data_IF_420521846624
#
_entry.id   IF_420521846624
#
_cell.length_a   1.000
_cell.length_b   1.000
_cell.length_c   1.000
_cell.angle_alpha   90.00
_cell.angle_beta   90.00
_cell.angle_gamma   90.00
#
_symmetry.space_group_name_H-M   'P 1'
#
loop_
_entity.id
_entity.type
_entity.pdbx_description
1 polymer ?
#
# COMPACT_ATOMS: atom_id res chain seq x y z
N UNK A 1 -5.60 46.68 67.92
CA UNK A 1 -4.11 46.14 67.80
C UNK A 1 -4.10 45.82 66.16
N UNK A 2 -3.55 46.83 65.61
CA UNK A 2 -3.50 46.53 64.13
C UNK A 2 -2.31 45.62 63.83
N UNK A 3 -2.75 44.68 62.56
CA UNK A 3 -1.33 44.00 62.26
C UNK A 3 -1.59 44.13 60.42
N UNK A 4 -0.68 45.31 59.94
CA UNK A 4 -0.29 45.04 58.73
C UNK A 4 0.49 44.06 58.38
N UNK A 5 -0.03 43.10 57.14
CA UNK A 5 0.44 41.75 56.67
C UNK A 5 1.00 42.81 55.35
N UNK A 6 2.69 42.67 55.14
CA UNK A 6 3.81 43.24 53.93
C UNK A 6 3.27 42.01 52.70
N UNK A 7 2.33 42.15 51.30
CA UNK A 7 2.30 41.30 50.22
C UNK A 7 3.49 41.48 49.62
N UNK A 8 4.56 40.28 49.40
CA UNK A 8 5.40 40.10 48.68
C UNK A 8 4.35 39.53 47.29
N UNK A 9 4.49 40.27 46.58
CA UNK A 9 4.44 39.91 44.95
C UNK A 9 5.63 39.31 44.38
N UNK A 10 5.92 38.29 44.03
CA UNK A 10 6.27 37.84 43.03
C UNK A 10 6.18 38.08 41.90
N UNK A 11 7.06 38.71 40.89
CA UNK A 11 7.12 38.50 39.69
C UNK A 11 7.61 37.21 39.04
N UNK A 12 6.74 36.40 38.20
CA UNK A 12 6.72 34.85 37.54
C UNK A 12 7.27 35.89 36.20
N UNK A 13 8.82 35.95 36.20
CA UNK A 13 8.93 36.07 34.51
C UNK A 13 8.78 34.69 34.31
N UNK A 14 7.51 34.80 33.19
CA UNK A 14 7.51 33.86 32.26
C UNK A 14 8.61 34.06 30.84
N UNK A 15 9.72 32.70 31.00
CA UNK A 15 10.20 32.35 29.79
C UNK A 15 8.89 32.12 28.85
N UNK A 16 9.46 32.84 28.03
CA UNK A 16 8.59 32.94 26.80
C UNK A 16 9.61 32.31 26.21
N UNK A 17 9.59 31.03 25.85
CA UNK A 17 10.85 29.86 25.27
C UNK A 17 9.77 29.75 23.56
N UNK A 18 10.22 29.79 22.42
CA UNK A 18 8.91 29.33 21.79
C UNK A 18 9.09 28.52 21.32
N UNK A 19 7.95 27.19 22.04
CA UNK A 19 7.58 25.89 20.91
C UNK A 19 7.26 26.64 19.71
N UNK A 20 8.11 26.51 18.85
CA UNK A 20 7.88 25.69 17.59
C UNK A 20 7.25 24.83 17.66
N UNK A 21 6.06 24.76 17.05
CA UNK A 21 4.48 23.99 17.52
C UNK A 21 5.17 23.10 16.18
N UNK A 22 5.81 21.82 16.55
CA UNK A 22 6.07 21.14 15.71
C UNK A 22 4.42 20.04 15.38
N UNK A 23 4.86 20.48 13.61
CA UNK A 23 3.42 19.88 12.98
C UNK A 23 3.53 18.56 12.94
N UNK A 24 1.69 18.35 13.23
CA UNK A 24 1.73 16.60 13.45
C UNK A 24 1.26 16.29 11.96
N UNK A 25 2.12 14.80 11.12
CA UNK A 25 1.02 14.25 10.12
C UNK A 25 0.80 13.02 10.47
N UNK A 26 -0.36 12.76 10.64
CA UNK A 26 -0.75 11.40 10.90
C UNK A 26 -1.19 10.43 9.49
N UNK A 27 -0.20 9.21 9.78
CA UNK A 27 -0.37 9.07 8.56
C UNK A 27 -1.44 7.39 8.75
N UNK A 28 -2.12 7.18 7.65
CA UNK A 28 -2.92 5.48 7.76
C UNK A 28 -2.70 5.26 6.25
N UNK A 29 -2.30 3.71 7.35
CA UNK A 29 -2.48 2.17 6.25
C UNK A 29 -3.22 1.04 6.53
N UNK A 30 -3.13 0.26 6.99
CA UNK A 30 -4.44 -0.84 7.62
C UNK A 30 -3.96 -0.97 8.88
N UNK A 31 -5.07 -2.06 9.11
CA UNK A 31 -4.75 -2.89 10.55
C UNK A 31 -3.36 -3.22 11.17
N UNK A 32 -3.43 -3.00 12.70
CA UNK A 32 -1.78 -3.54 13.37
C UNK A 32 -1.62 -4.40 12.87
N UNK A 33 -1.98 -5.74 12.35
CA UNK A 33 -1.32 -6.86 12.58
C UNK A 33 -0.46 -7.23 10.94
N UNK A 34 -0.76 -5.98 10.04
CA UNK A 34 -0.20 -6.11 8.56
C UNK A 34 1.26 -5.70 8.63
N UNK A 35 2.12 -6.26 7.56
CA UNK A 35 3.51 -5.59 7.30
C UNK A 35 3.15 -3.77 7.38
N UNK A 36 2.43 -3.65 6.07
CA UNK A 36 2.44 -2.07 6.00
C UNK A 36 1.62 -1.12 7.28
N UNK A 37 1.51 -1.77 7.85
CA UNK A 37 1.47 -0.49 9.22
C UNK A 37 2.93 -0.88 9.75
N UNK A 38 3.35 -2.33 10.19
CA UNK A 38 4.67 -2.33 11.10
C UNK A 38 5.75 -1.31 10.04
N UNK A 39 5.67 -1.21 8.63
CA UNK A 39 6.67 -0.35 7.95
C UNK A 39 6.40 1.05 8.06
N UNK A 40 4.82 1.69 8.30
CA UNK A 40 4.37 3.13 8.46
C UNK A 40 5.12 3.13 9.80
N UNK A 41 4.84 2.65 10.89
CA UNK A 41 5.30 2.53 12.15
C UNK A 41 7.45 2.91 12.30
N UNK A 42 7.90 2.19 11.23
CA UNK A 42 9.09 1.97 11.10
C UNK A 42 9.72 3.51 10.22
N UNK A 43 8.59 3.70 8.93
CA UNK A 43 9.02 5.14 8.30
C UNK A 43 8.41 6.38 9.23
N UNK A 44 7.86 6.01 10.09
CA UNK A 44 7.05 7.77 11.13
C UNK A 44 8.67 7.64 12.31
N UNK A 45 9.09 6.57 12.78
CA UNK A 45 10.17 6.68 13.76
C UNK A 45 11.05 7.34 13.14
N UNK A 46 11.80 7.21 11.98
CA UNK A 46 12.64 7.27 11.11
C UNK A 46 12.65 8.68 10.80
N UNK A 47 11.42 9.26 10.63
CA UNK A 47 11.23 10.92 10.24
C UNK A 47 11.42 11.38 12.00
N UNK A 48 10.66 11.13 12.54
CA UNK A 48 10.53 11.41 14.09
C UNK A 48 12.18 11.60 14.47
N UNK A 49 13.01 10.34 14.31
CA UNK A 49 14.44 10.52 14.51
C UNK A 49 15.32 11.63 13.99
N UNK A 50 14.80 12.18 12.89
CA UNK A 50 15.14 12.59 12.09
C UNK A 50 15.52 14.53 12.38
N UNK A 51 14.08 14.88 12.28
CA UNK A 51 13.58 16.34 12.65
C UNK A 51 12.56 16.87 13.95
N UNK A 52 12.86 17.52 14.34
CA UNK A 52 12.19 17.91 15.49
C UNK A 52 10.69 19.16 15.05
N UNK A 53 11.15 19.37 13.79
CA UNK A 53 9.83 20.42 13.31
C UNK A 53 8.33 19.81 12.70
N UNK A 54 8.86 18.42 12.20
CA UNK A 54 7.89 17.26 12.13
C UNK A 54 7.66 16.32 13.61
N UNK A 55 6.39 16.11 13.59
CA UNK A 55 6.16 14.46 14.41
C UNK A 55 5.27 14.05 13.68
N UNK A 56 5.39 12.57 12.84
CA UNK A 56 5.10 11.78 12.40
C UNK A 56 4.11 10.65 13.19
N UNK A 57 2.97 10.33 12.93
CA UNK A 57 2.32 9.45 13.91
C UNK A 57 1.47 8.48 12.86
N UNK A 58 1.97 6.86 13.21
CA UNK A 58 1.64 5.70 12.08
C UNK A 58 0.22 5.08 12.50
N UNK A 59 -0.95 5.33 12.53
CA UNK A 59 -1.98 5.14 12.38
C UNK A 59 -2.88 4.26 12.17
N UNK A 60 -3.93 2.94 12.88
CA UNK A 60 -4.07 2.13 12.09
C UNK A 60 -5.14 2.59 11.53
N UNK A 61 -5.99 1.75 10.20
CA UNK A 61 -7.15 1.98 9.65
C UNK A 61 -7.58 0.29 9.26
N UNK A 62 -8.90 0.39 8.83
CA UNK A 62 -9.34 -0.69 8.31
C UNK A 62 -9.03 -0.70 6.79
N UNK A 63 -8.51 0.00 6.02
CA UNK A 63 -7.96 -0.52 4.49
C UNK A 63 -8.46 1.02 3.78
N UNK A 64 -8.43 1.26 2.57
CA UNK A 64 -8.32 2.19 1.56
C UNK A 64 -9.57 3.17 1.76
N UNK A 65 -11.12 2.27 1.68
CA UNK A 65 -12.32 3.36 2.03
C UNK A 65 -12.29 3.70 3.33
N UNK A 66 -11.72 3.52 4.31
CA UNK A 66 -11.67 4.19 5.62
C UNK A 66 -10.56 5.18 5.81
N UNK A 67 -9.52 4.69 4.86
CA UNK A 67 -8.35 5.98 4.69
C UNK A 67 -8.79 7.44 3.39
N UNK A 68 -9.62 6.98 2.35
CA UNK A 68 -10.33 8.04 1.81
C UNK A 68 -11.18 8.95 3.01
N UNK A 69 -12.08 7.97 3.81
CA UNK A 69 -13.00 8.72 4.36
C UNK A 69 -12.42 9.80 5.87
N UNK A 70 -10.80 9.06 6.25
CA UNK A 70 -9.88 10.03 7.13
C UNK A 70 -8.76 11.21 6.27
N UNK A 71 -9.43 11.48 4.80
CA UNK A 71 -8.87 12.57 4.31
C UNK A 71 -10.17 13.25 4.19
N UNK A 72 -11.25 12.90 3.92
CA UNK A 72 -12.18 13.80 3.72
C UNK A 72 -12.85 14.50 5.26
N UNK A 73 -12.51 13.73 6.35
CA UNK A 73 -12.85 14.33 7.68
C UNK A 73 -11.85 14.49 8.24
N UNK A 74 -10.42 15.12 7.99
CA UNK A 74 -9.37 15.68 7.78
C UNK A 74 -9.12 15.36 9.48
N UNK A 75 -9.28 13.72 9.56
CA UNK A 75 -8.50 12.83 10.53
C UNK A 75 -6.93 12.14 10.48
N UNK A 76 -6.87 12.52 9.33
CA UNK A 76 -5.05 12.46 8.65
C UNK A 76 -4.51 13.39 7.71
N UNK A 77 -3.65 13.26 7.24
CA UNK A 77 -2.63 14.23 6.45
C UNK A 77 -2.38 13.39 5.65
N UNK A 78 -1.88 12.29 5.49
CA UNK A 78 -1.50 11.30 4.14
C UNK A 78 -2.25 9.68 4.76
N UNK A 79 -2.51 9.12 3.51
CA UNK A 79 -2.66 7.67 3.78
C UNK A 79 -2.42 6.98 2.33
N UNK A 80 -2.36 5.60 2.75
CA UNK A 80 -1.85 5.25 1.32
C UNK A 80 -3.48 4.14 1.16
N UNK A 81 -3.20 4.26 -0.35
CA UNK A 81 -4.47 4.04 -0.92
C UNK A 81 -3.99 2.83 -2.72
N UNK A 82 -4.29 2.21 -3.20
CA UNK A 82 -3.81 1.32 -4.39
C UNK A 82 -4.65 1.89 -5.42
N UNK A 83 -3.96 1.50 -6.42
CA UNK A 83 -4.76 1.82 -8.14
C UNK A 83 -5.76 1.52 -8.25
N UNK A 84 -6.10 0.04 -8.04
CA UNK A 84 -7.95 -0.13 -8.43
C UNK A 84 -8.55 0.94 -7.88
N UNK A 85 -8.42 1.28 -6.22
CA UNK A 85 -9.52 2.46 -5.84
C UNK A 85 -8.98 3.67 -6.01
N UNK A 86 -7.55 4.01 -6.40
CA UNK A 86 -7.36 5.33 -6.68
C UNK A 86 -8.10 5.84 -8.27
N UNK A 87 -8.66 4.51 -8.95
CA UNK A 87 -8.88 4.59 -10.06
C UNK A 87 -10.53 4.81 -10.22
N UNK A 88 -11.20 4.53 -8.50
CA UNK A 88 -12.68 4.38 -8.29
C UNK A 88 -12.71 5.63 -7.92
N UNK A 89 -11.75 6.36 -7.40
CA UNK A 89 -11.92 7.81 -6.98
C UNK A 89 -12.18 9.02 -8.29
N UNK A 90 -11.02 8.60 -9.03
CA UNK A 90 -11.33 9.23 -9.72
C UNK A 90 -12.57 9.27 -10.91
N UNK A 91 -13.08 8.28 -11.00
CA UNK A 91 -14.32 8.01 -11.73
C UNK A 91 -15.42 8.47 -10.77
N UNK A 92 -15.31 8.44 -9.32
CA UNK A 92 -16.55 8.79 -8.50
C UNK A 92 -17.48 7.61 -8.77
N UNK A 93 -16.73 6.52 -8.33
CA UNK A 93 -17.30 5.32 -8.42
C UNK A 93 -18.00 5.20 -7.11
N UNK A 94 -18.69 3.85 -7.10
CA UNK A 94 -18.93 3.99 -5.24
C UNK A 94 -17.61 2.69 -4.88
N UNK A 95 -17.20 2.77 -3.60
CA UNK A 95 -18.25 3.90 -2.64
C UNK A 95 -17.63 5.44 -2.19
N UNK A 96 -16.94 5.67 -2.98
CA UNK A 96 -16.24 7.10 -2.86
C UNK A 96 -17.05 8.03 -3.56
N UNK A 97 -17.84 7.84 -4.31
CA UNK A 97 -18.32 9.18 -5.07
C UNK A 97 -17.53 10.61 -5.20
N UNK A 98 -18.15 11.34 -5.56
CA UNK A 98 -17.41 12.67 -5.51
C UNK A 98 -16.84 13.29 -4.36
N UNK A 99 -15.40 13.27 -4.46
CA UNK A 99 -15.01 13.83 -3.47
C UNK A 99 -15.10 15.82 -3.18
N UNK A 100 -14.68 16.08 -1.82
CA UNK A 100 -15.15 17.68 -1.54
C UNK A 100 -13.60 18.21 -1.63
N UNK A 101 -13.00 17.30 -1.56
CA UNK A 101 -10.92 18.05 -2.36
C UNK A 101 -10.25 17.33 -3.58
N UNK A 102 -9.22 18.21 -3.83
CA UNK A 102 -8.45 17.16 -4.69
C UNK A 102 -7.64 16.41 -4.13
N UNK A 103 -7.69 15.31 -4.67
CA UNK A 103 -6.59 14.05 -4.29
C UNK A 103 -5.24 13.89 -5.19
N UNK A 104 -4.14 14.29 -4.12
CA UNK A 104 -2.83 14.56 -4.79
C UNK A 104 -1.97 13.19 -4.06
N UNK A 105 -1.06 12.37 -4.85
CA UNK A 105 -0.31 11.77 -4.72
C UNK A 105 1.15 12.81 -3.78
N UNK A 106 1.98 11.52 -3.47
CA UNK A 106 2.63 12.16 -2.42
C UNK A 106 4.12 11.09 -2.66
N UNK A 107 3.82 9.85 -2.49
CA UNK A 107 5.27 9.01 -2.86
C UNK A 107 4.66 7.60 -2.88
N UNK A 108 5.35 6.44 -4.06
CA UNK A 108 5.22 5.30 -3.47
C UNK A 108 5.72 4.58 -2.63
N UNK A 109 4.78 3.51 -2.55
CA UNK A 109 5.02 2.57 -1.08
C UNK A 109 5.40 1.47 -1.11
N UNK A 110 4.67 0.52 -1.92
CA UNK A 110 5.06 -0.52 -2.38
C UNK A 110 4.19 -1.44 -3.24
N UNK A 111 4.61 -2.17 -3.59
CA UNK A 111 3.90 -3.23 -4.64
C UNK A 111 3.40 -4.33 -4.12
N UNK A 112 1.96 -4.94 -4.72
CA UNK A 112 1.83 -6.25 -4.31
C UNK A 112 1.40 -7.13 -5.65
N UNK A 113 2.09 -7.53 -6.20
CA UNK A 113 1.69 -8.11 -7.40
C UNK A 113 1.07 -9.94 -6.96
N UNK A 114 0.08 -9.78 -7.47
CA UNK A 114 -1.04 -11.42 -7.17
C UNK A 114 -0.59 -12.20 -8.15
N UNK A 115 -0.25 -13.65 -7.70
CA UNK A 115 -0.71 -14.81 -8.54
C UNK A 115 -1.66 -15.81 -7.91
N UNK A 116 -2.35 -16.94 -8.55
CA UNK A 116 -3.06 -18.25 -8.27
C UNK A 116 -1.88 -19.44 -8.14
N UNK A 117 -2.70 -20.02 -6.94
CA UNK A 117 -1.40 -21.31 -6.37
C UNK A 117 -2.46 -22.29 -6.09
N UNK A 118 -2.15 -23.61 -6.11
CA UNK A 118 -2.68 -24.33 -6.20
C UNK A 118 -1.97 -26.10 -5.53
N UNK A 119 -2.55 -26.80 -5.39
CA UNK A 119 -1.80 -28.35 -4.81
C UNK A 119 -2.22 -29.36 -5.71
N UNK A 120 -3.55 -28.76 -6.42
CA UNK A 120 -4.25 -29.78 -7.51
C UNK A 120 -2.99 -29.97 -8.46
N UNK A 121 -2.36 -31.12 -8.95
CA UNK A 121 -1.78 -31.33 -10.25
C UNK A 121 -2.33 -31.31 -11.24
N UNK A 122 -3.87 -31.60 -11.68
CA UNK A 122 -4.41 -31.54 -13.03
C UNK A 122 -5.07 -29.97 -13.26
N UNK A 123 -4.57 -28.97 -12.31
CA UNK A 123 -4.44 -27.66 -12.81
C UNK A 123 -3.26 -27.08 -13.26
N UNK A 124 -2.49 -26.56 -14.59
CA UNK A 124 -1.47 -25.83 -15.24
C UNK A 124 -1.67 -24.40 -15.34
N UNK A 125 -2.92 -24.31 -15.66
CA UNK A 125 -3.32 -22.95 -16.06
C UNK A 125 -4.68 -21.94 -15.46
N UNK A 126 -4.60 -21.03 -15.64
CA UNK A 126 -6.12 -19.88 -15.00
C UNK A 126 -7.16 -20.52 -16.04
N UNK A 127 -7.47 -21.35 -17.04
CA UNK A 127 -8.50 -21.76 -17.63
C UNK A 127 -8.97 -22.77 -17.28
N UNK A 128 -7.91 -23.31 -16.51
CA UNK A 128 -8.34 -25.20 -16.17
C UNK A 128 -9.20 -25.01 -15.02
N UNK A 129 -9.55 -23.65 -14.50
CA UNK A 129 -10.39 -23.77 -13.20
C UNK A 129 -12.13 -23.40 -13.84
N UNK A 130 -12.96 -24.64 -12.96
CA UNK A 130 -14.15 -24.56 -13.68
C UNK A 130 -15.17 -24.76 -12.31
N UNK A 131 -16.36 -24.93 -12.59
CA UNK A 131 -17.35 -25.01 -12.08
C UNK A 131 -17.10 -25.57 -10.75
N UNK A 132 -16.21 -26.59 -10.18
CA UNK A 132 -16.63 -27.22 -9.28
C UNK A 132 -15.21 -26.64 -8.83
N UNK A 133 -14.23 -25.68 -8.90
CA UNK A 133 -12.95 -25.62 -8.37
C UNK A 133 -13.35 -24.34 -7.58
N UNK A 134 -13.21 -25.27 -6.22
CA UNK A 134 -13.40 -24.29 -4.70
C UNK A 134 -11.87 -22.93 -5.20
N UNK A 135 -12.14 -22.27 -4.90
CA UNK A 135 -11.17 -20.47 -5.38
C UNK A 135 -11.16 -19.87 -4.65
N UNK A 136 -10.77 -19.44 -3.90
CA UNK A 136 -10.16 -18.16 -2.83
C UNK A 136 -9.58 -17.20 -3.53
N UNK A 137 -9.82 -16.03 -4.69
CA UNK A 137 -9.15 -14.75 -4.92
C UNK A 137 -8.81 -13.65 -3.52
N UNK A 138 -8.98 -13.68 -2.72
CA UNK A 138 -8.96 -13.12 -1.16
C UNK A 138 -10.03 -13.44 -0.52
N UNK A 139 -9.87 -13.44 0.83
CA UNK A 139 -11.11 -13.45 1.89
C UNK A 139 -12.34 -12.20 1.40
N UNK A 140 -13.24 -12.82 1.81
CA UNK A 140 -14.39 -12.11 1.79
C UNK A 140 -14.50 -10.67 2.70
N UNK A 141 -14.22 -9.45 1.81
CA UNK A 141 -14.60 -8.14 2.52
C UNK A 141 -12.98 -7.82 2.80
N UNK A 142 -11.72 -8.42 1.64
CA UNK A 142 -10.62 -7.70 1.68
C UNK A 142 -10.81 -6.94 0.65
N UNK A 143 -10.10 -5.53 0.23
CA UNK A 143 -10.33 -4.65 -0.33
C UNK A 143 -9.57 -5.53 -1.62
N UNK A 144 -8.71 -6.39 -2.25
CA UNK A 144 -8.31 -6.77 -3.43
C UNK A 144 -8.97 -7.71 -3.93
N UNK A 145 -10.10 -8.18 -3.27
CA UNK A 145 -11.34 -9.27 -4.01
C UNK A 145 -11.65 -8.92 -5.29
N UNK A 146 -12.46 -7.37 -5.14
CA UNK A 146 -13.20 -6.93 -6.44
C UNK A 146 -12.23 -6.93 -7.60
N UNK A 147 -10.86 -6.75 -7.69
CA UNK A 147 -9.91 -6.70 -8.47
C UNK A 147 -9.50 -7.72 -9.21
N UNK A 148 -8.50 -8.62 -7.96
CA UNK A 148 -8.52 -10.45 -8.28
C UNK A 148 -9.89 -11.11 -8.88
N UNK A 149 -10.75 -11.10 -8.61
CA UNK A 149 -12.16 -11.16 -8.92
C UNK A 149 -12.08 -11.19 -10.14
N UNK A 150 -12.29 -10.07 -10.53
CA UNK A 150 -12.07 -9.42 -12.16
C UNK A 150 -11.24 -10.07 -13.24
N UNK A 151 -9.81 -9.82 -12.32
CA UNK A 151 -8.82 -10.40 -13.15
C UNK A 151 -8.85 -11.90 -13.33
N UNK A 152 -9.46 -12.88 -12.46
CA UNK A 152 -9.41 -14.09 -12.60
C UNK A 152 -10.80 -14.39 -14.01
N UNK A 153 -11.88 -13.20 -13.68
CA UNK A 153 -12.73 -13.48 -14.80
C UNK A 153 -12.83 -13.46 -16.11
N UNK A 154 -11.15 -12.55 -16.45
CA UNK A 154 -10.87 -13.35 -18.02
C UNK A 154 -10.25 -14.53 -18.04
N UNK A 155 -10.04 -15.07 -17.52
CA UNK A 155 -9.58 -16.59 -17.27
C UNK A 155 -10.94 -17.96 -17.44
N UNK A 156 -11.53 -17.42 -16.60
CA UNK A 156 -12.73 -18.42 -16.43
C UNK A 156 -14.20 -17.49 -16.17
N UNK A 157 -14.95 -18.28 -16.45
CA UNK A 157 -16.53 -17.62 -16.12
C UNK A 157 -17.47 -18.07 -15.06
N UNK A 158 -16.76 -19.56 -14.15
CA UNK A 158 -17.15 -20.07 -13.76
C UNK A 158 -16.08 -20.50 -12.43
N UNK A 159 -16.59 -20.53 -11.38
CA UNK A 159 -16.24 -21.25 -10.32
C UNK A 159 -16.82 -21.26 -8.92
N UNK A 160 -16.77 -22.39 -8.10
CA UNK A 160 -16.63 -21.91 -6.46
C UNK A 160 -16.34 -20.97 -5.79
N UNK A 161 -16.62 -19.63 -5.70
CA UNK A 161 -16.17 -19.12 -4.71
C UNK A 161 -16.10 -18.87 -3.07
N UNK A 162 -15.15 -19.78 -2.85
CA UNK A 162 -14.82 -20.01 -0.81
C UNK A 162 -14.13 -18.96 -0.69
N UNK A 163 -13.93 -18.70 0.77
CA UNK A 163 -13.26 -17.52 1.59
C UNK A 163 -12.55 -18.09 2.65
N UNK A 164 -11.12 -18.07 2.23
CA UNK A 164 -10.09 -18.46 3.22
C UNK A 164 -9.03 -17.73 3.45
N UNK A 165 -8.49 -17.07 4.98
CA UNK A 165 -7.46 -16.33 4.97
C UNK A 165 -6.43 -16.97 4.38
N UNK A 166 -5.42 -15.88 4.34
CA UNK A 166 -4.05 -16.25 3.34
C UNK A 166 -3.46 -17.38 4.12
N UNK A 167 -3.10 -17.32 5.20
CA UNK A 167 -2.50 -18.19 6.27
C UNK A 167 -3.29 -19.55 6.63
N UNK A 168 -4.71 -19.30 6.15
CA UNK A 168 -5.34 -20.61 6.19
C UNK A 168 -5.13 -21.34 5.14
N UNK A 169 -4.62 -21.14 3.56
CA UNK A 169 -4.80 -21.84 2.72
C UNK A 169 -4.19 -23.22 2.51
N UNK A 170 -2.99 -23.03 3.30
CA UNK A 170 -2.54 -24.52 2.79
C UNK A 170 -3.03 -25.52 3.95
N UNK A 171 -3.95 -25.55 5.10
CA UNK A 171 -4.90 -26.13 5.43
C UNK A 171 -6.12 -26.40 4.90
N UNK A 172 -6.53 -25.52 4.24
CA UNK A 172 -7.50 -25.74 3.30
C UNK A 172 -7.55 -26.31 1.90
N UNK A 173 -5.83 -26.46 1.74
CA UNK A 173 -6.17 -27.22 0.61
C UNK A 173 -5.61 -28.77 0.49
N UNK A 174 -5.00 -28.87 2.02
CA UNK A 174 -4.75 -29.75 2.58
C UNK A 174 -6.12 -30.83 3.03
N UNK A 175 -7.13 -30.15 3.89
CA UNK A 175 -8.76 -30.52 3.58
C UNK A 175 -9.60 -31.09 2.54
N UNK A 176 -8.60 -30.30 1.38
CA UNK A 176 -9.57 -30.22 0.13
C UNK A 176 -11.01 -29.72 0.14
N UNK A 177 -10.53 -28.38 0.80
CA UNK A 177 -11.67 -27.10 0.97
C UNK A 177 -11.21 -26.58 -0.33
N UNK A 178 -10.63 -26.39 -0.53
CA UNK A 178 -9.64 -24.83 -1.44
C UNK A 178 -9.00 -25.58 -2.24
N UNK A 179 -9.02 -25.53 -3.61
CA UNK A 179 -8.10 -26.10 -4.65
C UNK A 179 -7.41 -24.94 -5.39
N UNK A 180 -8.00 -23.50 -5.18
CA UNK A 180 -7.19 -22.41 -5.49
C UNK A 180 -7.15 -21.64 -4.95
N UNK A 181 -5.71 -21.13 -4.09
CA UNK A 181 -5.90 -19.64 -3.11
C UNK A 181 -4.98 -18.90 -4.14
N UNK A 182 -4.39 -18.01 -3.24
CA UNK A 182 -3.29 -16.47 -3.49
C UNK A 182 -2.31 -16.87 -3.27
N UNK A 183 -1.11 -16.25 -4.18
CA UNK A 183 0.29 -15.89 -3.39
C UNK A 183 0.34 -14.43 -3.91
N UNK A 184 1.54 -14.24 -3.39
CA UNK A 184 1.94 -12.26 -4.22
C UNK A 184 3.75 -12.50 -3.36
N UNK A 185 4.44 -11.69 -3.72
CA UNK A 185 5.93 -11.61 -3.32
C UNK A 185 5.76 -9.83 -3.12
N UNK A 186 6.12 -9.19 -2.38
CA UNK A 186 6.24 -8.21 -1.58
C UNK A 186 7.11 -7.30 -2.77
N UNK A 187 7.00 -6.24 -2.85
CA UNK A 187 7.88 -5.30 -4.19
C UNK A 187 8.76 -6.37 -5.10
N UNK A 188 8.08 -7.34 -5.25
CA UNK A 188 8.65 -8.51 -6.52
C UNK A 188 9.38 -9.31 -6.08
N UNK A 189 10.39 -9.47 -4.64
CA UNK A 189 10.97 -10.62 -4.43
C UNK A 189 10.68 -10.85 -2.63
N UNK A 190 10.30 -10.08 -2.12
CA UNK A 190 9.53 -10.60 -0.82
C UNK A 190 8.67 -11.48 -0.30
N UNK A 191 9.22 -12.34 0.19
CA UNK A 191 7.98 -13.65 0.26
C UNK A 191 7.40 -13.50 1.28
N UNK A 192 6.40 -13.43 2.19
CA UNK A 192 5.11 -13.45 3.09
C UNK A 192 5.75 -14.89 3.66
N UNK A 193 5.53 -14.45 4.98
CA UNK A 193 5.61 -16.35 5.81
C UNK A 193 4.40 -17.05 5.72
N UNK A 194 3.23 -16.79 5.54
CA UNK A 194 2.42 -16.81 5.04
C UNK A 194 2.36 -18.45 4.07
N UNK A 195 2.94 -17.69 2.98
CA UNK A 195 3.45 -18.34 1.72
C UNK A 195 4.57 -19.02 1.58
N UNK A 196 5.56 -19.02 1.89
CA UNK A 196 6.24 -19.70 2.96
C UNK A 196 6.06 -20.86 3.67
N UNK A 197 4.72 -21.31 4.81
CA UNK A 197 4.09 -22.16 5.35
C UNK A 197 3.51 -22.49 4.45
N UNK A 198 2.81 -22.12 3.12
CA UNK A 198 2.03 -22.91 2.54
C UNK A 198 3.24 -24.09 1.41
N UNK A 199 3.68 -23.41 1.18
CA UNK A 199 4.95 -24.43 0.65
C UNK A 199 5.72 -25.32 0.89
N UNK A 200 5.57 -25.26 2.25
CA UNK A 200 6.15 -26.08 3.60
C UNK A 200 5.28 -27.49 3.68
N UNK A 201 3.96 -27.12 3.18
CA UNK A 201 3.00 -28.10 3.95
C UNK A 201 2.19 -28.57 2.53
N UNK A 202 2.44 -27.93 1.46
CA UNK A 202 1.45 -28.65 0.20
C UNK A 202 2.26 -28.60 -0.73
N UNK A 203 1.98 -29.39 -2.04
CA UNK A 203 2.96 -29.61 -2.88
C UNK A 203 2.61 -28.56 -3.93
N UNK A 204 3.17 -27.22 -3.43
CA UNK A 204 2.84 -26.23 -3.83
C UNK A 204 3.17 -24.98 -5.58
N UNK A 205 1.93 -25.38 -6.55
CA UNK A 205 2.13 -25.05 -7.65
C UNK A 205 1.70 -23.73 -7.75
N UNK A 206 2.75 -22.57 -8.88
CA UNK A 206 1.82 -21.26 -9.06
C UNK A 206 0.94 -21.70 -10.61
N UNK A 207 0.05 -21.10 -10.49
CA UNK A 207 -0.36 -21.58 -12.10
C UNK A 207 -0.30 -20.62 -12.70
N UNK A 208 -0.49 -21.12 -14.27
CA UNK A 208 0.25 -19.82 -15.41
C UNK A 208 -0.95 -19.38 -16.02
N UNK A 209 -0.62 -18.29 -16.54
CA UNK A 209 -1.57 -17.52 -17.38
C UNK A 209 -1.33 -17.00 -18.79
N UNK A 210 -2.29 -17.44 -19.40
CA UNK A 210 -2.46 -17.86 -21.09
C UNK A 210 -2.53 -16.22 -21.58
N UNK A 211 -1.20 -15.98 -22.71
CA UNK A 211 -1.16 -14.65 -22.88
C UNK A 211 -2.65 -13.79 -23.27
N UNK A 212 -3.67 -15.02 -23.81
CA UNK A 212 -4.88 -14.19 -23.93
C UNK A 212 -5.39 -13.24 -22.41
N UNK A 213 -5.38 -14.39 -21.35
CA UNK A 213 -5.42 -13.56 -20.38
C UNK A 213 -5.13 -12.35 -19.75
N UNK A 214 -3.42 -12.09 -20.04
CA UNK A 214 -2.40 -11.15 -20.15
C UNK A 214 -2.74 -10.32 -20.74
N UNK A 215 -3.00 -10.27 -21.91
CA UNK A 215 -3.82 -8.79 -22.97
C UNK A 215 -4.89 -8.88 -22.11
N UNK A 216 -5.85 -9.23 -22.04
CA UNK A 216 -7.05 -8.51 -21.12
C UNK A 216 -6.73 -8.13 -20.34
N UNK A 217 -5.98 -8.22 -19.15
CA UNK A 217 -5.54 -7.19 -17.87
C UNK A 217 -4.69 -5.92 -18.53
N UNK A 218 -3.80 -6.38 -19.11
CA UNK A 218 -3.43 -5.33 -19.55
C UNK A 218 -4.41 -3.84 -20.55
N UNK A 219 -5.29 -4.94 -20.87
CA UNK A 219 -6.16 -3.57 -21.65
C UNK A 219 -7.31 -3.04 -20.62
N UNK A 220 -7.36 -3.48 -19.43
CA UNK A 220 -8.59 -3.34 -18.17
C UNK A 220 -7.45 -1.67 -18.20
N UNK A 221 -7.89 -0.77 -18.37
CA UNK A 221 -7.55 0.29 -17.00
C UNK A 221 -7.22 0.54 -15.55
N UNK A 222 -8.00 -0.88 -14.98
CA UNK A 222 -8.70 -0.60 -13.51
C UNK A 222 -7.18 -1.32 -13.11
N UNK A 223 -6.66 -2.75 -13.67
CA UNK A 223 -5.58 -3.52 -13.38
C UNK A 223 -4.47 -3.08 -13.46
N UNK A 224 -3.52 -2.77 -12.79
CA UNK A 224 -1.91 -2.62 -13.18
C UNK A 224 -1.70 -4.32 -13.20
N UNK A 225 -0.88 -4.60 -14.51
CA UNK A 225 -0.38 -5.84 -14.76
C UNK A 225 1.02 -5.56 -14.77
N UNK A 226 1.79 -6.62 -14.06
CA UNK A 226 3.15 -6.40 -14.23
C UNK A 226 4.06 -8.09 -13.90
N UNK A 227 5.26 -8.44 -14.53
CA UNK A 227 5.82 -9.76 -14.28
C UNK A 227 6.61 -9.90 -13.32
N UNK A 228 6.26 -11.38 -12.98
CA UNK A 228 6.63 -11.42 -11.20
C UNK A 228 7.74 -12.79 -11.94
N UNK A 229 8.73 -12.96 -11.14
CA UNK A 229 9.50 -14.29 -11.00
C UNK A 229 9.14 -14.91 -9.76
N UNK A 230 8.32 -16.33 -10.09
CA UNK A 230 7.51 -16.84 -8.84
C UNK A 230 9.04 -17.78 -8.86
N UNK A 231 10.23 -18.28 -9.32
CA UNK A 231 11.45 -19.29 -9.15
C UNK A 231 11.68 -19.01 -7.65
N UNK A 232 11.42 -17.74 -7.38
CA UNK A 232 11.99 -17.34 -5.99
C UNK A 232 11.27 -18.04 -4.53
N UNK A 233 10.06 -18.70 -4.91
CA UNK A 233 9.19 -19.33 -4.48
C UNK A 233 9.67 -20.60 -3.59
N UNK A 234 10.83 -20.58 -2.59
CA UNK A 234 11.08 -22.27 -2.44
C UNK A 234 10.11 -23.25 -2.05
N UNK A 235 10.83 -24.34 -2.65
CA UNK A 235 9.94 -25.66 -2.85
C UNK A 235 8.18 -25.42 -3.25
N UNK A 236 7.98 -24.62 -4.40
CA UNK A 236 7.22 -24.23 -5.36
C UNK A 236 7.44 -24.74 -6.54
N UNK A 237 6.37 -25.82 -7.72
CA UNK A 237 6.41 -25.82 -8.61
C UNK A 237 6.03 -24.68 -9.52
N UNK A 238 6.81 -23.39 -9.95
CA UNK A 238 6.80 -22.79 -10.67
C UNK A 238 6.77 -22.73 -12.01
N UNK A 239 6.30 -21.61 -12.87
CA UNK A 239 6.46 -21.35 -14.44
C UNK A 239 7.81 -20.72 -14.75
N UNK A 240 8.23 -19.77 -13.77
CA UNK A 240 9.10 -18.72 -13.92
C UNK A 240 8.76 -17.21 -13.79
N UNK A 241 8.76 -17.06 -15.15
CA UNK A 241 8.57 -15.49 -14.90
C UNK A 241 6.49 -15.32 -15.84
N UNK A 242 6.04 -14.41 -14.18
CA UNK A 242 4.54 -14.46 -15.35
C UNK A 242 3.97 -13.08 -14.93
N UNK A 243 2.55 -12.63 -15.68
CA UNK A 243 2.12 -11.35 -15.39
C UNK A 243 0.99 -11.94 -14.27
N UNK A 244 1.16 -10.82 -13.39
CA UNK A 244 0.42 -10.65 -12.41
C UNK A 244 -0.27 -9.14 -12.08
N UNK A 245 -1.97 -9.24 -11.84
CA UNK A 245 -2.12 -8.16 -11.39
C UNK A 245 -1.77 -7.50 -10.04
N UNK A 246 -1.45 -6.38 -10.21
CA UNK A 246 -0.29 -5.62 -9.29
C UNK A 246 -1.44 -4.35 -8.47
N UNK A 247 -1.09 -4.49 -7.24
CA UNK A 247 -1.61 -3.54 -6.76
C UNK A 247 -0.42 -2.19 -6.10
N UNK A 248 -0.48 -1.42 -7.01
CA UNK A 248 0.63 -0.72 -6.08
C UNK A 248 -0.06 0.20 -5.16
N UNK A 249 0.56 0.62 -4.01
CA UNK A 249 -0.17 1.87 -2.80
C UNK A 249 0.76 2.59 -2.76
N UNK A 250 0.05 4.01 -2.98
CA UNK A 250 1.07 5.26 -3.03
C UNK A 250 0.38 5.91 -1.99
N UNK A 251 1.38 6.89 -0.92
CA UNK A 251 0.86 7.74 -0.28
C UNK A 251 -0.22 9.07 -1.15
N UNK A 252 -1.29 8.84 -0.51
CA UNK A 252 -2.38 10.25 -1.09
C UNK A 252 -2.22 11.09 0.13
N UNK A 253 -2.30 12.86 -0.19
CA UNK A 253 -2.77 13.49 0.72
C UNK A 253 -4.45 14.46 -0.10
N UNK A 254 -4.69 15.31 0.59
CA UNK A 254 -5.56 15.90 0.18
C UNK A 254 -4.53 17.25 -0.83
N UNK A 255 -5.02 18.12 -1.64
CA UNK A 255 -3.89 18.72 -2.48
C UNK A 255 -3.98 20.38 -1.48
N UNK A 256 -4.68 20.73 -0.63
CA UNK A 256 -5.14 21.87 0.35
C UNK A 256 -4.03 21.62 1.49
N UNK A 257 -3.21 20.36 1.68
CA UNK A 257 -2.21 20.11 2.68
C UNK A 257 -1.14 21.22 2.56
N UNK A 258 -0.66 21.87 3.25
CA UNK A 258 0.45 22.49 3.86
C UNK A 258 2.01 22.12 2.91
N UNK A 259 2.18 22.95 1.90
CA UNK A 259 3.98 22.91 1.14
C UNK A 259 4.87 22.56 2.30
N UNK A 260 5.25 23.72 2.90
CA UNK A 260 6.04 23.01 3.57
C UNK A 260 5.96 21.90 4.56
N UNK A 261 5.37 21.45 4.74
CA UNK A 261 5.08 20.20 5.73
C UNK A 261 5.18 19.07 4.79
N UNK A 262 4.81 19.26 3.34
CA UNK A 262 4.66 17.90 2.38
C UNK A 262 6.39 17.63 2.18
N UNK A 263 7.13 19.14 1.69
CA UNK A 263 8.27 19.10 1.79
C UNK A 263 9.04 18.99 2.30
N UNK A 264 9.11 18.76 3.86
CA UNK A 264 9.89 19.30 5.05
C UNK A 264 9.74 17.12 5.42
N UNK A 265 8.66 16.65 5.37
CA UNK A 265 8.53 14.83 5.79
C UNK A 265 8.81 14.37 4.68
N UNK A 266 8.97 14.88 2.71
CA UNK A 266 9.75 14.03 1.77
C UNK A 266 11.72 14.51 2.14
N UNK A 267 11.85 15.36 2.92
CA UNK A 267 13.29 15.32 2.89
C UNK A 267 13.66 14.73 4.10
N UNK A 268 12.72 14.75 5.12
CA UNK A 268 13.40 14.25 6.08
C UNK A 268 13.58 12.51 5.76
N UNK A 269 12.16 12.33 5.30
CA UNK A 269 12.72 10.74 5.15
C UNK A 269 13.74 10.23 3.94
N UNK A 270 14.21 11.34 2.61
CA UNK A 270 14.98 11.12 2.21
C UNK A 270 16.10 11.21 2.44
N UNK A 271 16.41 12.08 3.61
CA UNK A 271 17.49 12.17 4.19
C UNK A 271 18.29 10.62 5.11
N UNK A 272 16.54 9.75 5.32
CA UNK A 272 17.16 8.78 6.29
C UNK A 272 17.05 7.63 5.18
N UNK A 273 17.11 7.59 3.99
CA UNK A 273 16.82 6.33 3.11
C UNK A 273 17.60 5.02 2.87
N UNK A 274 19.05 5.61 3.12
CA UNK A 274 19.79 4.27 2.90
C UNK A 274 19.68 3.43 4.77
N UNK A 275 18.86 4.24 6.02
CA UNK A 275 18.94 3.64 7.18
C UNK A 275 17.56 3.03 7.39
N UNK A 276 16.20 3.36 6.13
CA UNK A 276 15.02 2.89 6.21
C UNK A 276 15.02 1.48 6.90
N UNK A 277 15.64 0.59 5.65
CA UNK A 277 15.52 -0.85 6.23
C UNK A 277 16.29 -1.03 7.70
N UNK A 278 16.77 -0.48 8.37
CA UNK A 278 16.86 -0.73 9.82
C UNK A 278 15.58 -0.44 11.15
N UNK A 279 15.14 0.18 9.98
CA UNK A 279 13.38 0.10 10.98
C UNK A 279 12.37 -0.49 10.35
N UNK A 280 12.36 -0.55 9.25
CA UNK A 280 11.85 -2.08 8.67
C UNK A 280 12.03 -2.74 7.58
N UNK A 281 11.96 -4.00 6.80
CA UNK A 281 12.71 -4.74 5.81
C UNK A 281 11.99 -3.89 4.62
N UNK A 282 10.58 -3.95 4.49
CA UNK A 282 9.79 -3.35 3.44
C UNK A 282 10.43 -1.74 2.90
N UNK A 283 11.14 -0.98 3.62
CA UNK A 283 11.73 -0.09 3.34
C UNK A 283 13.02 0.20 2.71
N UNK A 284 13.64 -1.09 2.28
CA UNK A 284 14.98 -1.29 1.99
C UNK A 284 14.69 -0.35 0.68
N UNK A 285 13.44 -0.53 -0.22
CA UNK A 285 13.64 -0.49 -1.92
C UNK A 285 13.65 1.33 -1.52
N UNK A 286 13.29 2.16 -0.25
CA UNK A 286 13.62 3.49 -0.81
C UNK A 286 15.10 4.32 -0.86
N UNK A 287 15.75 3.00 -0.44
CA UNK A 287 17.47 3.66 -0.78
C UNK A 287 17.44 4.21 -2.31
N UNK A 288 16.30 3.73 -3.01
CA UNK A 288 16.27 3.91 -4.90
C UNK A 288 15.32 5.24 -4.81
N UNK A 289 16.22 6.38 -5.28
CA UNK A 289 15.30 7.16 -5.90
C UNK A 289 14.04 7.11 -6.69
N UNK A 290 14.07 6.37 -7.41
CA UNK A 290 12.92 5.64 -8.87
C UNK A 290 12.20 4.94 -8.14
N UNK A 291 12.63 4.36 -7.23
CA UNK A 291 11.48 3.91 -6.36
C UNK A 291 10.39 4.56 -6.06
N UNK A 292 10.49 6.28 -5.99
CA UNK A 292 9.60 7.14 -4.79
C UNK A 292 8.59 7.20 -5.80
N UNK A 293 9.03 7.10 -7.14
CA UNK A 293 7.87 8.03 -8.36
C UNK A 293 7.51 6.76 -9.09
N UNK A 294 7.66 5.19 -8.56
CA UNK A 294 7.34 3.94 -9.24
C UNK A 294 5.87 3.81 -9.30
N UNK A 295 5.06 3.23 -10.38
CA UNK A 295 3.65 2.78 -10.33
C UNK A 295 2.72 3.95 -9.65
N UNK A 296 3.66 5.36 -10.09
CA UNK A 296 2.21 6.50 -9.80
C UNK A 296 0.98 6.30 -10.08
N UNK A 297 -0.54 6.89 -9.71
CA UNK A 297 -1.49 6.82 -10.72
C UNK A 297 -1.77 7.63 -11.72
N UNK A 298 -2.26 7.36 -13.07
CA UNK A 298 -2.65 8.11 -13.86
C UNK A 298 -3.33 9.12 -13.65
N UNK A 299 -3.39 10.28 -13.75
CA UNK A 299 -4.91 11.06 -14.16
C UNK A 299 -5.02 11.91 -12.47
N UNK A 300 -4.00 11.18 -11.30
CA UNK A 300 -4.12 11.54 -10.14
C UNK A 300 -2.75 12.50 -10.21
N UNK A 301 -2.91 14.27 -9.67
CA UNK A 301 -1.79 14.80 -10.03
C UNK A 301 -0.81 14.75 -8.82
N UNK A 302 -0.14 15.44 -8.91
CA UNK A 302 0.88 15.59 -7.13
C UNK A 302 0.52 16.20 -6.77
N UNK A 303 0.99 16.09 -5.26
CA UNK A 303 0.97 17.38 -4.14
C UNK A 303 1.95 18.79 -5.03
N UNK A 304 2.56 20.26 -5.18
CA UNK A 304 3.03 20.92 -5.73
C UNK A 304 4.09 20.40 -4.94
N UNK A 305 4.76 20.30 -3.78
CA UNK A 305 5.79 20.17 -2.96
C UNK A 305 6.51 18.95 -3.06
N UNK A 306 5.38 17.52 -3.33
CA UNK A 306 6.06 16.21 -3.73
C UNK A 306 6.77 16.33 -5.50
N UNK A 307 6.02 17.58 -6.13
CA UNK A 307 6.30 17.44 -7.16
C UNK A 307 7.74 18.00 -7.79
N UNK A 308 8.02 19.38 -7.01
CA UNK A 308 8.97 20.15 -6.73
C UNK A 308 10.21 19.18 -6.28
N UNK A 309 9.90 18.35 -4.99
CA UNK A 309 10.77 17.42 -4.32
C UNK A 309 11.54 16.38 -5.49
N UNK A 310 10.62 16.03 -6.28
CA UNK A 310 10.92 15.16 -7.32
C UNK A 310 11.74 15.72 -8.72
N UNK A 311 11.40 16.80 -9.08
CA UNK A 311 12.21 17.38 -9.64
C UNK A 311 13.54 17.94 -9.54
N UNK A 312 13.91 18.40 -8.50
CA UNK A 312 15.21 18.48 -7.67
C UNK A 312 16.03 17.63 -7.83
N UNK A 313 15.23 16.14 -7.32
CA UNK A 313 16.05 14.72 -7.32
C UNK A 313 16.30 14.53 -8.53
N UNK A 314 15.88 14.95 -9.61
CA UNK A 314 15.85 14.15 -10.84
C UNK A 314 14.97 12.80 -11.42
N UNK A 315 14.27 12.36 -10.53
CA UNK A 315 13.20 11.62 -11.02
C UNK A 315 11.73 11.67 -11.13
N UNK A 316 11.80 13.25 -11.62
CA UNK A 316 10.39 13.62 -12.17
C UNK A 316 10.10 12.86 -13.67
N UNK A 317 9.10 12.75 -13.96
CA UNK A 317 8.71 12.23 -15.11
C UNK A 317 8.04 13.81 -16.09
N UNK A 318 7.90 13.84 -17.38
CA UNK A 318 7.14 14.86 -18.22
C UNK A 318 5.83 14.07 -18.36
N UNK A 319 5.63 13.23 -17.70
CA UNK A 319 3.84 12.18 -17.61
C UNK A 319 3.29 12.44 -17.19
N UNK A 320 4.00 12.89 -15.53
CA UNK A 320 3.41 13.04 -14.75
C UNK A 320 2.87 14.17 -14.40
N UNK A 321 1.39 14.65 -14.34
CA UNK A 321 1.02 15.79 -13.42
C UNK A 321 0.76 16.37 -12.03
N UNK A 322 0.89 17.74 -11.97
CA UNK A 322 0.98 18.54 -10.81
C UNK A 322 -0.45 19.06 -10.33
N UNK A 323 -0.50 19.28 -9.17
CA UNK A 323 -1.88 19.84 -8.84
C UNK A 323 -1.51 21.35 -8.84
N UNK A 324 -2.86 21.94 -8.91
CA UNK A 324 -2.64 23.92 -8.74
C UNK A 324 -2.12 24.31 -7.31
N UNK A 325 -1.49 25.10 -7.72
CA UNK A 325 -0.72 25.58 -6.52
C UNK A 325 -2.16 26.23 -5.26
#
# INVERSE_FOLDING_TARGET
MAATGVGAATALAGCSGGNSSQTTVRMRTSTSGTTAYGANQGLAGAINDQTDDLFVEAKTSQGTEANIGALQSEDAEMVYIQNWSAYDVQQGNDPFGELDFEMTQVFHYYDLPWFFITDNTDLETLSDIGPSTAVSPTPSGSGTAPALEKALGYATDDYERVSVGYSGQGNAMNENQLDVGVGTLMNFVSNPSWLQEIASTVDLKVLDVEDSTAQAWTDDERLLTQSVETDQIDGADTPGEIPAPTFAYNFVSRGDLDYDTVYAFLEAMHEQKDELADFHALLETFAEDSFWVKNMYDGVPFHPAAADFYEELGVWSEDFERADE
#
